data_IF_308824536452
#
_entry.id   IF_308824536452
#
_cell.length_a   1.000
_cell.length_b   1.000
_cell.length_c   1.000
_cell.angle_alpha   90.00
_cell.angle_beta   90.00
_cell.angle_gamma   90.00
#
_symmetry.space_group_name_H-M   'P 1'
#
loop_
_entity.id
_entity.type
_entity.pdbx_description
1 polymer ?
#
# COMPACT_ATOMS: atom_id res chain seq x y z
N UNK A 1 13.35 -13.77 -17.80
CA UNK A 1 13.50 -14.40 -16.33
C UNK A 1 14.73 -15.78 -16.03
N UNK A 2 15.77 -16.19 -15.31
CA UNK A 2 16.43 -16.39 -15.24
C UNK A 2 15.74 -18.00 -15.00
N UNK A 3 16.03 -19.43 -15.58
CA UNK A 3 15.68 -20.84 -14.91
C UNK A 3 16.27 -20.38 -13.32
N UNK A 4 15.29 -21.05 -12.52
CA UNK A 4 15.14 -21.76 -10.92
C UNK A 4 16.54 -21.68 -10.78
N UNK A 5 17.70 -23.24 -11.63
CA UNK A 5 18.91 -22.95 -11.06
C UNK A 5 19.93 -22.11 -11.32
N UNK A 6 19.99 -21.87 -12.24
CA UNK A 6 20.61 -20.01 -12.27
C UNK A 6 20.45 -19.12 -11.35
N UNK A 7 19.57 -18.96 -10.19
CA UNK A 7 19.82 -18.81 -8.88
C UNK A 7 20.43 -19.03 -7.60
N UNK A 8 21.07 -19.98 -8.07
CA UNK A 8 21.93 -20.62 -6.73
C UNK A 8 23.26 -20.88 -6.80
N UNK A 9 24.34 -19.97 -5.72
CA UNK A 9 25.64 -19.92 -5.98
C UNK A 9 25.88 -21.31 -6.21
N UNK A 10 27.03 -21.66 -7.13
CA UNK A 10 27.83 -23.10 -7.26
C UNK A 10 29.06 -23.55 -6.36
N UNK A 11 29.09 -22.23 -5.45
CA UNK A 11 30.36 -22.49 -4.43
C UNK A 11 30.03 -21.67 -2.94
N UNK A 12 30.08 -22.27 -1.75
CA UNK A 12 29.71 -21.72 -0.51
C UNK A 12 30.42 -20.16 -0.44
N UNK A 13 29.67 -19.03 -0.65
CA UNK A 13 30.41 -17.63 -0.96
C UNK A 13 29.47 -16.66 0.52
N UNK A 14 29.55 -17.40 1.58
CA UNK A 14 28.68 -16.72 2.78
C UNK A 14 30.30 -15.99 3.39
N UNK A 15 29.96 -14.53 3.20
CA UNK A 15 30.72 -13.47 4.06
C UNK A 15 30.26 -13.16 5.62
N UNK A 16 30.86 -14.52 6.25
CA UNK A 16 30.25 -14.23 7.69
C UNK A 16 30.16 -13.30 8.19
N UNK A 17 30.95 -12.67 8.39
CA UNK A 17 31.37 -10.80 8.86
C UNK A 17 30.32 -9.47 8.82
N UNK A 18 29.92 -10.14 7.28
CA UNK A 18 29.07 -9.21 6.68
C UNK A 18 27.65 -9.77 7.26
N UNK A 19 27.33 -11.19 6.93
CA UNK A 19 26.24 -11.50 6.98
C UNK A 19 25.72 -10.91 8.65
N UNK A 20 27.16 -11.73 9.75
CA UNK A 20 26.24 -11.06 10.72
C UNK A 20 25.81 -9.69 11.11
N UNK A 21 26.82 -9.24 10.77
CA UNK A 21 26.46 -7.66 10.98
C UNK A 21 24.68 -7.47 10.08
N UNK A 22 24.32 -7.78 9.14
CA UNK A 22 23.27 -7.31 8.46
C UNK A 22 22.19 -8.07 9.64
N UNK A 23 22.43 -9.33 10.06
CA UNK A 23 21.59 -9.91 10.98
C UNK A 23 21.53 -9.14 11.92
N UNK A 24 22.13 -8.87 12.65
CA UNK A 24 22.21 -7.74 13.94
C UNK A 24 21.26 -6.75 13.95
N UNK A 25 20.91 -6.38 12.70
CA UNK A 25 20.29 -4.90 12.00
C UNK A 25 19.02 -5.43 11.44
N UNK A 26 18.58 -6.45 11.33
CA UNK A 26 17.34 -6.75 10.06
C UNK A 26 16.01 -6.21 11.00
N UNK A 27 15.63 -6.31 10.24
CA UNK A 27 13.80 -5.52 10.88
C UNK A 27 13.70 -6.69 11.89
N UNK A 28 13.12 -5.95 12.77
CA UNK A 28 12.19 -6.46 14.05
C UNK A 28 10.84 -7.05 13.35
N UNK A 29 10.69 -8.09 14.03
CA UNK A 29 9.38 -9.34 13.02
C UNK A 29 8.20 -8.69 12.92
N UNK A 30 8.34 -7.88 14.38
CA UNK A 30 7.06 -7.46 14.61
C UNK A 30 6.42 -5.66 13.53
N UNK A 31 7.72 -5.07 13.23
CA UNK A 31 8.30 -3.50 12.87
C UNK A 31 7.65 -4.54 11.26
N UNK A 32 8.21 -5.82 10.55
CA UNK A 32 8.66 -6.03 9.47
C UNK A 32 7.08 -6.71 9.16
N UNK A 33 6.04 -7.49 9.64
CA UNK A 33 4.86 -7.78 9.71
C UNK A 33 4.01 -6.27 9.37
N UNK A 34 4.11 -4.65 9.86
CA UNK A 34 3.45 -4.11 10.48
C UNK A 34 3.51 -3.33 8.94
N UNK A 35 4.93 -3.08 8.50
CA UNK A 35 4.87 -2.73 7.11
C UNK A 35 4.98 -3.39 5.91
N UNK A 36 4.91 -4.48 5.87
CA UNK A 36 4.46 -5.37 4.98
C UNK A 36 2.91 -5.58 4.77
N UNK A 37 1.93 -5.19 6.27
CA UNK A 37 0.91 -5.08 5.96
C UNK A 37 -0.21 -3.73 4.94
N UNK A 38 1.19 -2.21 5.44
CA UNK A 38 0.90 -1.55 4.87
C UNK A 38 0.86 -1.60 3.05
N UNK A 39 2.34 -2.39 3.05
CA UNK A 39 2.16 -2.52 1.08
C UNK A 39 1.55 -3.05 0.94
N UNK A 40 1.03 -4.20 1.80
CA UNK A 40 0.17 -4.80 1.02
C UNK A 40 -1.52 -4.25 0.43
N UNK A 41 -1.84 -3.47 1.95
CA UNK A 41 -3.35 -2.57 1.37
C UNK A 41 -3.19 -2.52 -0.10
N UNK A 42 -1.90 -1.56 -0.78
CA UNK A 42 -1.85 -1.28 -1.83
C UNK A 42 -1.68 -1.99 -2.83
N UNK A 43 -1.84 -3.72 -2.85
CA UNK A 43 -1.63 -4.49 -3.88
C UNK A 43 -2.98 -5.00 -4.78
N UNK A 44 -4.11 -4.77 -4.10
CA UNK A 44 -5.66 -4.67 -4.60
C UNK A 44 -5.52 -3.40 -6.23
N UNK A 45 -5.90 -3.70 -7.14
CA UNK A 45 -6.21 -2.76 -7.92
C UNK A 45 -6.93 -2.15 -7.84
N UNK A 46 -8.40 -2.09 -7.29
CA UNK A 46 -9.57 -1.19 -6.73
C UNK A 46 -9.01 -0.67 -5.33
N UNK A 47 -8.42 -1.17 -4.50
CA UNK A 47 -7.67 0.16 -3.32
C UNK A 47 -6.90 0.71 -3.93
N UNK A 48 -5.83 0.57 -4.71
CA UNK A 48 -5.15 1.63 -5.42
C UNK A 48 -5.30 2.25 -5.96
N UNK A 49 -6.54 2.17 -6.70
CA UNK A 49 -7.53 3.41 -8.00
C UNK A 49 -8.33 4.02 -6.54
N UNK A 50 -8.80 3.45 -5.53
CA UNK A 50 -9.29 4.38 -4.45
C UNK A 50 -8.04 5.00 -4.08
N UNK A 51 -7.35 4.95 -3.83
CA UNK A 51 -5.63 5.59 -3.21
C UNK A 51 -5.43 6.69 -3.82
N UNK A 52 -5.43 6.58 -5.36
CA UNK A 52 -4.87 7.86 -6.20
C UNK A 52 -6.03 8.46 -6.76
N UNK A 53 -7.27 8.53 -6.71
CA UNK A 53 -8.14 9.12 -6.48
C UNK A 53 -8.52 9.99 -5.16
N UNK A 54 -8.05 9.62 -4.43
CA UNK A 54 -7.97 10.51 -2.94
C UNK A 54 -6.47 11.43 -2.90
N UNK A 55 -5.38 10.80 -3.72
CA UNK A 55 -4.55 11.58 -3.64
C UNK A 55 -5.07 13.07 -4.89
N UNK A 56 -5.43 13.04 -5.34
CA UNK A 56 -6.41 14.65 -6.42
C UNK A 56 -6.63 15.12 -6.02
N UNK A 57 -7.20 14.96 -4.71
CA UNK A 57 -8.00 16.11 -3.94
C UNK A 57 -8.13 15.34 -2.60
N UNK A 58 -8.68 16.01 -1.92
CA UNK A 58 -8.58 16.49 -0.28
C UNK A 58 -9.33 15.45 0.41
N UNK A 59 -10.63 14.99 0.38
CA UNK A 59 -11.42 14.39 0.75
C UNK A 59 -12.68 13.90 -0.39
N UNK A 60 -13.23 12.61 -0.07
CA UNK A 60 -14.46 11.72 -0.42
C UNK A 60 -14.49 11.20 0.06
N UNK A 61 -16.48 11.26 0.01
CA UNK A 61 -17.07 10.20 0.56
C UNK A 61 -17.24 8.84 -0.39
N UNK A 62 -17.69 7.93 0.14
CA UNK A 62 -17.66 6.77 0.00
C UNK A 62 -18.63 6.41 -1.66
N UNK A 63 -19.76 7.69 -1.84
CA UNK A 63 -20.36 7.67 -2.96
C UNK A 63 -19.48 8.44 -3.80
N UNK A 64 -18.89 9.11 -3.41
CA UNK A 64 -18.07 9.69 -4.70
C UNK A 64 -16.97 8.48 -5.61
N UNK A 65 -16.22 8.21 -4.33
CA UNK A 65 -15.34 6.87 -4.20
C UNK A 65 -16.11 5.71 -5.46
N UNK A 66 -17.31 5.08 -5.21
CA UNK A 66 -18.15 3.91 -5.81
C UNK A 66 -18.31 4.71 -7.15
N UNK A 67 -18.68 6.03 -7.21
CA UNK A 67 -18.51 6.63 -8.91
C UNK A 67 -17.44 6.38 -9.61
N UNK A 68 -16.51 7.22 -9.44
CA UNK A 68 -14.84 7.47 -9.52
C UNK A 68 -14.49 5.75 -10.21
N UNK A 69 -14.59 4.43 -9.33
CA UNK A 69 -14.37 3.11 -9.22
C UNK A 69 -15.34 2.19 -10.02
N UNK A 70 -16.36 2.58 -10.35
CA UNK A 70 -17.78 1.72 -10.75
C UNK A 70 -18.03 0.09 -10.20
N UNK A 71 -17.93 0.86 -8.96
CA UNK A 71 -17.86 0.18 -7.94
C UNK A 71 -19.59 -0.30 -6.91
N UNK A 72 -19.81 -1.01 -6.36
CA UNK A 72 -20.82 -0.93 -5.29
C UNK A 72 -19.77 -0.20 -4.10
N UNK A 73 -21.12 0.40 -3.38
CA UNK A 73 -20.51 1.17 -2.15
C UNK A 73 -20.21 0.22 -1.27
N UNK A 74 -20.90 -1.31 -1.16
CA UNK A 74 -20.53 -2.02 0.31
C UNK A 74 -19.04 -2.43 0.01
N UNK A 75 -18.61 -2.71 -1.38
CA UNK A 75 -17.04 -2.54 -1.51
C UNK A 75 -16.38 -2.08 -1.43
N UNK A 76 -16.37 -0.68 -1.61
CA UNK A 76 -15.50 0.39 -1.61
C UNK A 76 -15.30 0.56 -0.14
N UNK A 77 -16.68 0.45 0.89
CA UNK A 77 -16.58 0.81 1.69
C UNK A 77 -15.69 -0.61 2.72
N UNK A 78 -15.65 -1.95 1.94
CA UNK A 78 -14.93 -2.68 2.73
C UNK A 78 -13.16 -2.42 2.45
N UNK A 79 -13.04 -1.78 0.95
CA UNK A 79 -11.58 -1.49 0.55
C UNK A 79 -10.86 -0.52 1.89
N UNK A 80 -12.05 0.70 2.02
CA UNK A 80 -11.71 1.82 2.76
C UNK A 80 -11.24 1.47 4.32
N UNK A 81 -12.09 0.55 4.52
CA UNK A 81 -11.94 0.07 5.87
C UNK A 81 -10.03 -0.60 6.07
N UNK A 82 -9.72 -1.64 5.25
CA UNK A 82 -8.67 -2.20 4.87
C UNK A 82 -7.61 -1.15 4.59
N UNK A 83 -7.36 -0.31 3.76
CA UNK A 83 -6.59 1.00 3.81
C UNK A 83 -6.56 1.71 5.02
N UNK A 84 -7.90 1.69 5.92
CA UNK A 84 -7.50 2.74 7.21
C UNK A 84 -6.75 1.80 8.48
N UNK A 85 -7.05 0.37 8.18
CA UNK A 85 -6.71 -0.25 9.51
C UNK A 85 -4.83 -0.61 8.70
N UNK A 86 -4.70 -0.14 7.62
CA UNK A 86 -3.30 -0.01 7.00
C UNK A 86 -2.69 1.27 7.47
N UNK A 87 -3.59 2.10 8.00
CA UNK A 87 -2.94 3.84 8.27
C UNK A 87 -2.89 4.53 6.93
N UNK A 88 -3.01 4.37 5.38
CA UNK A 88 -3.03 4.38 4.64
C UNK A 88 -3.99 6.06 4.28
N UNK A 89 -5.07 5.72 4.99
CA UNK A 89 -6.29 6.68 5.17
C UNK A 89 -6.89 7.05 6.10
N UNK A 90 -7.93 7.89 6.27
CA UNK A 90 -8.16 8.43 7.77
C UNK A 90 -9.56 8.88 7.49
N UNK A 91 -10.50 8.81 8.28
CA UNK A 91 -11.99 9.66 8.02
C UNK A 91 -12.38 10.02 8.93
N UNK A 92 -13.22 11.21 8.59
CA UNK A 92 -13.99 12.08 9.50
C UNK A 92 -15.06 11.74 9.36
N UNK A 93 -16.49 12.55 10.27
CA UNK A 93 -17.70 12.22 10.27
C UNK A 93 -17.99 13.68 9.85
N UNK A 94 -18.82 14.05 8.51
CA UNK A 94 -19.42 15.74 8.80
C UNK A 94 -20.88 15.46 8.26
N UNK A 95 -21.82 15.91 9.62
CA UNK A 95 -23.16 15.53 9.82
C UNK A 95 -23.50 13.82 8.96
N UNK A 96 -23.97 13.74 8.21
CA UNK A 96 -24.63 12.56 7.38
C UNK A 96 -23.36 11.46 6.52
N UNK A 97 -22.27 12.56 6.61
CA UNK A 97 -21.46 12.01 5.46
C UNK A 97 -20.03 11.58 6.25
N UNK A 98 -19.12 10.60 5.85
CA UNK A 98 -18.09 10.00 6.38
C UNK A 98 -17.30 10.34 5.08
N UNK A 99 -16.08 11.26 5.53
CA UNK A 99 -15.20 11.57 4.46
C UNK A 99 -13.90 10.99 4.58
N UNK A 100 -13.19 10.61 3.22
CA UNK A 100 -11.63 10.01 3.31
C UNK A 100 -11.02 10.92 2.92
N UNK A 101 -9.31 10.62 3.38
CA UNK A 101 -8.36 11.85 2.87
C UNK A 101 -7.33 10.51 2.98
N UNK A 102 -5.95 10.46 2.36
CA UNK A 102 -4.65 9.73 2.84
C UNK A 102 -3.70 10.33 3.95
N UNK A 103 -3.48 9.78 4.13
CA UNK A 103 -2.48 9.89 5.77
C UNK A 103 -1.33 10.46 5.14
N UNK A 104 -0.24 11.27 5.52
CA UNK A 104 0.98 11.79 4.95
C UNK A 104 1.73 10.20 4.75
N UNK A 105 1.40 8.94 5.27
CA UNK A 105 1.79 7.89 5.12
C UNK A 105 1.48 7.26 3.96
N UNK A 106 0.27 6.86 3.55
CA UNK A 106 -0.77 6.45 2.22
C UNK A 106 -0.20 7.61 1.24
N UNK A 107 0.26 8.60 0.96
CA UNK A 107 0.69 9.70 0.16
C UNK A 107 2.13 9.41 -0.38
N UNK A 108 2.55 9.28 0.53
CA UNK A 108 4.48 9.28 0.49
C UNK A 108 4.09 7.53 -0.59
N UNK A 109 3.62 6.28 0.15
CA UNK A 109 3.53 5.01 0.10
C UNK A 109 3.02 5.30 -1.77
N UNK A 110 1.69 5.44 -1.77
CA UNK A 110 0.83 5.64 -3.23
C UNK A 110 2.08 6.26 -4.25
N UNK A 111 2.85 7.85 -3.58
CA UNK A 111 3.93 8.36 -4.33
C UNK A 111 4.80 7.49 -5.19
N UNK A 112 5.48 6.27 -4.14
CA UNK A 112 6.62 5.80 -4.85
C UNK A 112 6.02 4.14 -5.49
N UNK A 113 4.60 4.07 -5.24
CA UNK A 113 3.89 2.89 -6.21
C UNK A 113 3.39 3.70 -7.50
N UNK A 114 3.19 4.68 -7.66
CA UNK A 114 2.88 5.57 -8.86
C UNK A 114 3.92 6.17 -9.52
N UNK A 115 5.14 5.81 -9.27
CA UNK A 115 5.91 6.51 -9.45
C UNK A 115 6.37 6.91 -11.20
N UNK A 116 5.70 5.41 -11.72
CA UNK A 116 5.64 5.43 -13.16
C UNK A 116 4.58 6.22 -13.50
N UNK A 117 4.76 7.50 -14.35
CA UNK A 117 3.40 8.15 -14.74
C UNK A 117 2.71 8.09 -15.95
N UNK A 118 2.64 7.04 -16.34
CA UNK A 118 1.89 6.65 -17.58
C UNK A 118 0.54 5.58 -17.02
N UNK A 119 0.15 6.43 -16.08
CA UNK A 119 -1.14 5.64 -15.35
C UNK A 119 -2.41 5.97 -15.31
N UNK A 120 -2.62 7.07 -16.16
CA UNK A 120 -4.18 7.14 -16.75
C UNK A 120 -4.51 7.17 -18.14
N UNK A 121 -5.90 6.43 -17.84
CA UNK A 121 -6.58 6.33 -18.85
C UNK A 121 -6.91 7.81 -19.39
#
# INVERSE_FOLDING_TARGET
MPPVGQDRCDLLCLDLPKAEALRARRLDGGAAARFADRAKALSDPTRLTIAAALSDTDELCVCDLAWVTERAENLVSHHLRVLRSAELVRSRREAKMVLYELTPRGRALLSTVLADTEVRA
#
